data_IF_151358980331
#
_entry.id   IF_151358980331
#
_cell.length_a   1.000
_cell.length_b   1.000
_cell.length_c   1.000
_cell.angle_alpha   90.00
_cell.angle_beta   90.00
_cell.angle_gamma   90.00
#
_symmetry.space_group_name_H-M   'P 1'
#
loop_
_entity.id
_entity.type
_entity.pdbx_description
1 polymer ?
#
# COMPACT_ATOMS: atom_id res chain seq x y z
N UNK A 1 15.11 19.26 -8.80
CA UNK A 1 16.36 18.57 -9.09
C UNK A 1 15.79 17.42 -9.43
N UNK A 2 15.01 17.13 -10.26
CA UNK A 2 13.95 15.98 -10.97
C UNK A 2 14.02 15.85 -12.01
N UNK A 3 14.76 14.92 -12.72
CA UNK A 3 14.11 15.15 -14.20
C UNK A 3 13.37 14.50 -14.81
N UNK A 4 12.49 15.19 -15.43
CA UNK A 4 11.27 14.68 -16.51
C UNK A 4 11.36 13.92 -16.90
N UNK A 5 11.84 13.11 -17.11
CA UNK A 5 12.32 11.59 -17.74
C UNK A 5 11.92 10.64 -17.02
N UNK A 6 12.20 10.34 -15.69
CA UNK A 6 11.72 9.66 -14.74
C UNK A 6 10.46 9.56 -14.36
N UNK A 7 9.83 10.61 -14.38
CA UNK A 7 8.29 10.63 -13.99
C UNK A 7 7.32 9.84 -15.19
N UNK A 8 7.79 9.11 -16.64
CA UNK A 8 7.34 8.15 -17.23
C UNK A 8 7.17 7.18 -16.66
N UNK A 9 8.78 6.63 -16.28
CA UNK A 9 8.60 5.44 -15.30
C UNK A 9 8.08 5.23 -14.67
N UNK A 10 8.45 6.49 -13.50
CA UNK A 10 7.36 6.17 -12.32
C UNK A 10 5.79 6.10 -12.23
N UNK A 11 5.11 6.41 -13.53
CA UNK A 11 3.90 6.45 -13.46
C UNK A 11 3.71 4.95 -14.30
N UNK A 12 4.35 4.47 -15.25
CA UNK A 12 4.46 3.06 -15.91
C UNK A 12 4.59 2.52 -14.29
N UNK A 13 5.24 2.28 -13.76
CA UNK A 13 5.51 1.20 -12.55
C UNK A 13 4.14 1.65 -11.95
N UNK A 14 3.45 2.71 -11.25
CA UNK A 14 2.47 2.90 -10.65
C UNK A 14 1.34 2.07 -11.32
N UNK A 15 1.41 2.38 -12.59
CA UNK A 15 0.17 1.86 -13.25
C UNK A 15 0.20 0.19 -12.94
N UNK A 16 1.22 -0.21 -13.23
CA UNK A 16 1.44 -1.65 -13.46
C UNK A 16 1.04 -2.16 -11.75
N UNK A 17 1.86 -1.52 -10.68
CA UNK A 17 1.32 -1.96 -9.12
C UNK A 17 -0.50 -1.73 -9.40
N UNK A 18 -1.20 -0.61 -9.75
CA UNK A 18 -2.26 -0.64 -9.86
C UNK A 18 -3.01 -1.93 -10.67
N UNK A 19 -3.36 -2.58 -11.09
CA UNK A 19 -3.34 -3.73 -12.39
C UNK A 19 -3.49 -5.01 -11.03
N UNK A 20 -2.11 -4.69 -10.37
CA UNK A 20 -2.55 -5.64 -9.26
C UNK A 20 -3.37 -5.49 -8.33
N UNK A 21 -3.32 -4.62 -8.01
CA UNK A 21 -4.42 -4.26 -6.50
C UNK A 21 -5.75 -4.28 -7.49
N UNK A 22 -5.78 -3.86 -8.27
CA UNK A 22 -7.39 -3.22 -8.90
C UNK A 22 -7.95 -5.14 -8.78
N UNK A 23 -7.43 -5.99 -8.85
CA UNK A 23 -7.68 -7.53 -8.74
C UNK A 23 -8.67 -7.69 -8.53
N UNK A 24 -9.10 -7.15 -7.44
CA UNK A 24 -10.22 -7.60 -6.67
C UNK A 24 -11.69 -6.78 -7.05
N UNK A 25 -11.34 -5.47 -7.65
CA UNK A 25 -12.33 -4.67 -8.44
C UNK A 25 -12.52 -5.03 -9.77
N UNK A 26 -13.79 -4.36 -10.56
CA UNK A 26 -14.34 -4.57 -11.71
C UNK A 26 -12.89 -3.82 -12.41
N UNK A 27 -12.77 -2.47 -12.14
CA UNK A 27 -11.97 -1.34 -13.24
C UNK A 27 -10.46 -2.25 -13.39
N UNK A 28 -9.84 -2.33 -14.55
CA UNK A 28 -8.19 -2.08 -14.83
C UNK A 28 -7.61 -0.87 -13.86
N UNK A 29 -6.25 -1.15 -14.21
CA UNK A 29 -5.46 -0.46 -13.30
C UNK A 29 -4.66 1.17 -14.51
N UNK A 30 -4.80 1.91 -13.67
CA UNK A 30 -4.39 3.45 -14.56
C UNK A 30 -3.52 3.94 -13.78
N UNK A 31 -2.48 5.06 -14.04
CA UNK A 31 -1.90 6.07 -13.17
C UNK A 31 -1.60 7.31 -14.18
N UNK A 32 -2.12 8.16 -13.91
CA UNK A 32 -1.97 9.61 -14.79
C UNK A 32 -1.03 10.25 -13.15
N UNK A 33 -0.40 11.67 -14.10
CA UNK A 33 0.34 12.62 -13.29
C UNK A 33 0.81 13.82 -13.96
N UNK A 34 1.38 14.99 -13.28
CA UNK A 34 1.84 16.13 -13.82
C UNK A 34 2.67 16.97 -13.30
N UNK A 35 3.68 17.27 -13.60
CA UNK A 35 4.31 18.45 -13.03
C UNK A 35 4.04 20.10 -13.41
N UNK A 36 4.30 20.59 -11.83
CA UNK A 36 4.14 21.73 -12.10
C UNK A 36 5.48 22.69 -12.41
N UNK A 37 5.29 23.45 -13.66
CA UNK A 37 6.97 23.90 -14.34
C UNK A 37 6.98 25.09 -13.98
N UNK A 38 5.93 26.02 -13.66
CA UNK A 38 6.14 27.44 -13.16
C UNK A 38 6.36 27.30 -11.97
N UNK A 39 7.81 28.33 -11.30
CA UNK A 39 7.98 28.47 -9.98
C UNK A 39 6.94 29.56 -9.44
N UNK A 40 6.45 29.16 -8.07
CA UNK A 40 5.59 30.41 -7.45
C UNK A 40 6.44 30.23 -5.89
N UNK A 41 5.97 31.35 -5.33
CA UNK A 41 5.70 31.39 -3.76
C UNK A 41 5.23 30.74 -3.15
N UNK A 42 5.80 30.00 -2.03
CA UNK A 42 4.90 29.09 -1.36
C UNK A 42 3.81 29.11 -1.43
N UNK A 43 3.30 30.09 -0.69
CA UNK A 43 1.61 30.82 -0.39
C UNK A 43 1.02 30.44 -1.94
N UNK A 44 1.31 30.59 -2.92
CA UNK A 44 0.69 30.25 -3.85
C UNK A 44 0.96 29.20 -4.84
N UNK A 45 1.82 28.37 -4.59
CA UNK A 45 2.27 26.92 -4.79
C UNK A 45 0.96 25.35 -4.93
N UNK A 46 -0.09 26.02 -4.04
CA UNK A 46 -1.11 24.91 -3.61
C UNK A 46 -2.03 25.13 -4.80
N UNK A 47 -2.50 26.76 -5.16
CA UNK A 47 -3.51 27.35 -6.01
C UNK A 47 -2.94 26.71 -7.31
N UNK A 48 -1.57 27.00 -7.91
CA UNK A 48 -1.08 26.41 -9.03
C UNK A 48 -1.36 24.87 -9.29
N UNK A 49 -0.82 23.95 -8.09
CA UNK A 49 -1.18 22.43 -8.60
C UNK A 49 -2.50 22.50 -8.62
N UNK A 50 -3.58 22.95 -7.72
CA UNK A 50 -5.38 22.64 -8.09
C UNK A 50 -5.38 23.08 -9.40
N UNK A 51 -4.55 24.10 -10.35
CA UNK A 51 -4.48 24.69 -11.40
C UNK A 51 -4.58 24.35 -12.57
N UNK A 52 -3.39 23.31 -12.08
CA UNK A 52 -3.01 21.94 -12.88
C UNK A 52 -3.13 21.34 -13.03
N UNK A 53 -3.96 20.35 -11.85
CA UNK A 53 -4.85 19.56 -11.59
C UNK A 53 -6.16 19.81 -12.47
N UNK A 54 -6.91 20.74 -12.36
CA UNK A 54 -8.30 20.81 -13.16
C UNK A 54 -7.70 20.90 -14.70
N UNK A 55 -6.79 21.66 -15.23
CA UNK A 55 -5.95 21.82 -16.61
C UNK A 55 -6.59 19.99 -17.09
N UNK A 56 -5.21 19.52 -16.40
CA UNK A 56 -5.57 17.85 -16.46
C UNK A 56 -6.83 17.03 -16.64
N UNK A 57 -7.39 17.07 -15.07
CA UNK A 57 -8.52 16.44 -15.40
C UNK A 57 -9.56 17.17 -16.82
N UNK A 58 -9.80 18.27 -16.76
CA UNK A 58 -10.47 19.01 -18.11
C UNK A 58 -10.14 18.48 -19.61
N UNK A 59 -8.30 18.28 -19.34
CA UNK A 59 -8.07 17.80 -21.15
C UNK A 59 -8.29 16.40 -20.90
N UNK A 60 -8.74 15.34 -20.02
CA UNK A 60 -8.91 14.05 -19.86
C UNK A 60 -10.56 13.89 -20.41
N UNK A 61 -11.11 14.90 -19.62
CA UNK A 61 -12.64 14.50 -19.77
C UNK A 61 -12.79 15.29 -21.56
N UNK A 62 -12.11 16.09 -22.11
CA UNK A 62 -12.39 16.36 -23.68
C UNK A 62 -12.13 15.38 -24.31
N UNK A 63 -11.49 14.12 -24.01
CA UNK A 63 -10.72 13.00 -24.90
C UNK A 63 -11.28 11.82 -24.65
N UNK A 64 -12.11 11.71 -23.73
CA UNK A 64 -12.76 9.98 -23.09
C UNK A 64 -13.82 10.31 -23.44
N UNK A 65 -14.05 9.10 -24.16
CA UNK A 65 -15.69 8.75 -24.34
C UNK A 65 -16.87 8.93 -23.42
N UNK A 66 -17.88 9.46 -23.33
CA UNK A 66 -19.11 9.75 -22.73
C UNK A 66 -20.42 8.66 -22.95
N UNK A 67 -21.09 8.51 -22.32
CA UNK A 67 -22.69 7.91 -22.19
C UNK A 67 -23.45 9.38 -21.91
N UNK A 68 -24.62 8.52 -22.79
CA UNK A 68 -25.54 9.87 -22.97
C UNK A 68 -26.82 8.90 -21.85
N UNK A 69 -27.89 9.86 -21.55
CA UNK A 69 -29.02 9.37 -20.70
C UNK A 69 -29.53 8.16 -20.93
N UNK A 70 -29.31 7.63 -22.13
CA UNK A 70 -30.09 6.12 -23.12
C UNK A 70 -28.75 4.85 -22.70
N UNK A 71 -27.40 5.62 -21.90
CA UNK A 71 -26.61 4.22 -21.98
C UNK A 71 -26.04 4.23 -23.85
N UNK A 72 -25.99 5.42 -24.74
CA UNK A 72 -25.56 5.48 -25.92
C UNK A 72 -24.09 5.94 -25.68
N UNK A 73 -23.26 5.08 -25.98
CA UNK A 73 -21.64 6.14 -26.38
C UNK A 73 -21.82 7.50 -27.29
N UNK A 74 -20.88 8.40 -26.50
CA UNK A 74 -20.99 9.67 -26.93
C UNK A 74 -18.96 9.40 -27.36
N UNK A 75 -19.01 9.40 -28.42
CA UNK A 75 -17.08 10.28 -28.81
C UNK A 75 -16.97 11.25 -29.12
N UNK A 76 -15.49 12.00 -28.51
CA UNK A 76 -15.44 13.51 -28.64
C UNK A 76 -14.91 13.61 -29.79
N UNK A 77 -15.49 14.47 -30.38
CA UNK A 77 -15.05 15.31 -31.93
C UNK A 77 -13.36 15.69 -31.90
N UNK A 78 -12.77 14.90 -33.09
CA UNK A 78 -11.19 15.45 -33.27
C UNK A 78 -10.77 14.37 -32.17
N UNK A 79 -10.76 13.60 -31.81
CA UNK A 79 -10.05 12.20 -31.00
C UNK A 79 -10.16 11.05 -32.15
N UNK A 80 -9.13 10.27 -32.58
CA UNK A 80 -8.69 9.37 -33.01
C UNK A 80 -8.36 8.13 -32.14
N UNK A 81 -9.59 6.84 -32.25
CA UNK A 81 -9.38 6.02 -31.08
C UNK A 81 -8.91 5.20 -32.07
N UNK A 82 -8.03 4.07 -31.43
CA UNK A 82 -7.17 2.82 -31.85
C UNK A 82 -7.78 1.65 -30.77
N UNK A 83 -8.44 1.93 -29.91
CA UNK A 83 -9.13 1.28 -28.63
C UNK A 83 -10.96 1.25 -29.19
N UNK A 84 -11.56 0.62 -28.61
CA UNK A 84 -12.88 0.42 -28.93
C UNK A 84 -13.66 1.24 -27.79
N UNK A 85 -14.94 1.76 -27.80
CA UNK A 85 -15.48 2.56 -26.76
C UNK A 85 -15.14 2.54 -25.57
N UNK A 86 -14.68 3.34 -24.87
CA UNK A 86 -14.02 3.18 -23.52
C UNK A 86 -14.61 5.12 -23.06
N UNK A 87 -15.63 4.47 -22.12
CA UNK A 87 -17.01 5.30 -21.16
C UNK A 87 -16.08 5.85 -19.71
N UNK A 88 -15.52 4.25 -19.80
CA UNK A 88 -14.95 4.39 -17.59
C UNK A 88 -13.84 4.62 -17.20
N UNK A 89 -13.97 6.11 -16.71
CA UNK A 89 -12.85 6.41 -16.32
C UNK A 89 -13.13 7.30 -15.00
N UNK A 90 -12.49 6.69 -13.74
CA UNK A 90 -12.17 7.29 -12.60
C UNK A 90 -11.23 7.53 -11.87
N UNK A 91 -10.84 8.80 -11.48
CA UNK A 91 -9.75 9.33 -10.70
C UNK A 91 -9.80 9.14 -9.35
N UNK A 92 -8.81 8.40 -8.37
CA UNK A 92 -8.36 8.32 -7.50
C UNK A 92 -7.14 9.65 -6.65
N UNK A 93 -7.23 10.24 -5.69
CA UNK A 93 -6.23 10.54 -4.97
C UNK A 93 -5.31 10.22 -4.75
N UNK A 94 -3.93 10.77 -4.51
CA UNK A 94 -2.46 10.69 -5.04
C UNK A 94 -1.66 11.47 -4.16
N UNK A 95 -0.62 11.40 -3.67
CA UNK A 95 0.35 12.55 -3.48
C UNK A 95 0.61 13.48 -4.16
N UNK A 96 0.10 14.63 -3.31
CA UNK A 96 -0.17 15.98 -3.69
C UNK A 96 -1.74 16.38 -4.24
N UNK A 97 -2.56 15.32 -4.80
CA UNK A 97 -3.64 15.57 -4.87
C UNK A 97 -4.97 14.76 -4.26
N UNK A 98 -4.65 14.45 -2.67
CA UNK A 98 -5.22 14.31 -2.08
C UNK A 98 -6.55 14.44 -1.52
N UNK A 99 -6.64 15.87 -1.68
CA UNK A 99 -7.78 16.98 -1.06
C UNK A 99 -8.73 17.23 -2.57
N UNK A 100 -8.36 16.45 -3.77
CA UNK A 100 -9.10 17.10 -4.98
C UNK A 100 -10.04 16.26 -5.51
N UNK A 101 -9.99 15.16 -4.59
CA UNK A 101 -11.53 14.61 -5.20
C UNK A 101 -13.29 15.16 -5.39
N UNK A 102 -13.53 16.32 -4.52
CA UNK A 102 -14.12 17.52 -4.79
C UNK A 102 -14.07 17.83 -6.09
N UNK A 103 -12.76 18.41 -6.35
CA UNK A 103 -12.53 19.25 -7.68
C UNK A 103 -12.83 18.16 -8.75
N UNK A 104 -12.00 16.94 -9.00
CA UNK A 104 -12.96 16.31 -10.20
C UNK A 104 -13.99 15.40 -9.73
N UNK A 105 -14.61 15.56 -8.72
CA UNK A 105 -16.39 15.36 -9.47
C UNK A 105 -17.06 16.79 -9.75
N UNK A 106 -16.78 18.00 -9.05
CA UNK A 106 -16.81 18.94 -9.92
C UNK A 106 -16.82 19.28 -11.44
N UNK A 107 -15.47 18.80 -11.85
CA UNK A 107 -15.39 19.28 -13.15
C UNK A 107 -16.20 18.36 -14.31
N UNK A 108 -16.08 16.75 -13.61
CA UNK A 108 -17.42 15.44 -14.12
C UNK A 108 -18.99 16.34 -14.11
N UNK A 109 -19.24 16.66 -13.58
CA UNK A 109 -20.30 17.40 -13.51
C UNK A 109 -20.60 18.47 -14.45
N UNK A 110 -19.32 19.50 -14.45
CA UNK A 110 -19.53 20.70 -15.56
C UNK A 110 -19.53 20.25 -16.77
N UNK A 111 -18.65 19.37 -17.05
CA UNK A 111 -18.73 18.87 -18.56
C UNK A 111 -19.47 17.67 -19.43
N UNK A 112 -20.98 17.60 -17.74
CA UNK A 112 -21.64 16.53 -18.12
C UNK A 112 -21.12 14.69 -18.33
N UNK A 113 -19.89 14.60 -17.72
CA UNK A 113 -19.72 13.32 -17.74
C UNK A 113 -20.84 12.51 -16.85
N UNK A 114 -21.17 11.53 -17.30
CA UNK A 114 -21.74 10.13 -17.00
C UNK A 114 -22.10 9.79 -15.98
N UNK A 115 -20.50 9.70 -15.46
CA UNK A 115 -20.16 9.55 -13.88
C UNK A 115 -20.25 10.24 -12.59
N UNK A 116 -20.30 11.74 -13.41
CA UNK A 116 -21.02 12.89 -12.01
C UNK A 116 -19.92 12.99 -11.11
N UNK A 117 -20.98 12.64 -9.59
CA UNK A 117 -20.25 12.68 -8.52
C UNK A 117 -19.39 11.19 -7.79
N UNK A 118 -19.40 10.02 -8.97
CA UNK A 118 -18.57 9.01 -9.04
C UNK A 118 -17.75 9.42 -9.42
N UNK A 119 -16.84 10.09 -10.38
CA UNK A 119 -15.96 10.47 -11.28
C UNK A 119 -14.97 9.63 -10.65
N UNK A 120 -14.33 10.37 -8.66
CA UNK A 120 -13.88 10.30 -7.83
C UNK A 120 -14.14 10.05 -6.47
N UNK A 121 -13.66 8.93 -6.11
CA UNK A 121 -13.92 8.59 -4.76
C UNK A 121 -12.99 9.24 -3.63
N UNK A 122 -13.60 8.99 -2.72
CA UNK A 122 -13.70 10.42 -1.45
C UNK A 122 -14.05 11.35 -1.61
N UNK A 123 -13.33 12.87 -1.36
CA UNK A 123 -13.99 13.81 -1.01
C UNK A 123 -15.26 14.35 0.00
N UNK A 124 -15.67 15.24 0.08
CA UNK A 124 -17.01 15.64 0.70
C UNK A 124 -18.11 14.63 1.07
N UNK A 125 -18.27 13.65 0.17
CA UNK A 125 -19.18 13.00 0.56
C UNK A 125 -19.04 11.27 0.21
N UNK A 126 -17.40 11.15 0.47
CA UNK A 126 -17.29 9.77 0.11
C UNK A 126 -16.51 8.91 1.48
N UNK A 127 -15.97 8.19 1.37
CA UNK A 127 -15.21 7.40 2.67
C UNK A 127 -14.02 7.89 2.71
N UNK A 128 -13.55 8.68 3.96
CA UNK A 128 -12.22 8.98 3.88
C UNK A 128 -10.96 7.76 4.47
N UNK A 129 -10.17 7.31 3.99
CA UNK A 129 -9.54 5.93 4.44
C UNK A 129 -8.62 5.80 5.70
N UNK A 130 -8.07 7.34 6.14
CA UNK A 130 -7.84 7.76 7.34
C UNK A 130 -8.78 7.86 8.73
N UNK A 131 -10.20 8.42 8.19
CA UNK A 131 -10.76 8.38 9.21
C UNK A 131 -11.25 6.95 9.61
N UNK A 132 -11.57 6.36 8.40
CA UNK A 132 -12.18 5.07 8.82
C UNK A 132 -10.62 3.69 8.88
N UNK A 133 -9.40 4.13 8.70
CA UNK A 133 -8.30 3.30 8.44
C UNK A 133 -8.33 2.01 8.07
N UNK A 134 -9.14 2.09 6.69
CA UNK A 134 -9.71 0.76 5.94
C UNK A 134 -8.19 0.03 5.55
N UNK A 135 -6.96 0.67 5.11
CA UNK A 135 -5.90 0.46 4.44
C UNK A 135 -5.27 -0.41 5.30
N UNK A 136 -5.22 0.32 6.03
CA UNK A 136 -4.60 -0.70 7.73
C UNK A 136 -4.93 -1.75 8.51
N UNK A 137 -6.62 -2.03 8.53
CA UNK A 137 -7.31 -2.60 8.66
C UNK A 137 -7.11 -3.89 7.66
N UNK A 138 -7.04 -3.81 6.40
CA UNK A 138 -6.71 -4.83 5.63
C UNK A 138 -5.26 -5.65 5.69
N UNK A 139 -4.45 -4.75 5.73
CA UNK A 139 -3.15 -4.82 5.95
C UNK A 139 -3.06 -5.95 6.86
N UNK A 140 -3.74 -5.30 8.56
CA UNK A 140 -3.99 -6.39 9.78
C UNK A 140 -4.84 -7.30 9.20
N UNK A 141 -5.48 -7.83 8.40
CA UNK A 141 -5.88 -8.86 8.23
C UNK A 141 -5.08 -10.01 7.33
N UNK A 142 -4.24 -9.53 7.02
CA UNK A 142 -3.28 -10.28 6.20
C UNK A 142 -1.98 -10.59 7.31
N UNK A 143 -1.70 -9.84 8.28
CA UNK A 143 -0.84 -10.12 9.54
C UNK A 143 -1.48 -11.03 10.42
N UNK A 144 -3.07 -11.27 10.67
CA UNK A 144 -3.41 -12.41 11.22
C UNK A 144 -3.54 -13.70 9.84
N UNK A 145 -3.49 -13.24 9.52
CA UNK A 145 -3.48 -14.80 8.89
C UNK A 145 -2.34 -15.56 9.38
N UNK A 146 -1.29 -14.84 8.31
CA UNK A 146 0.47 -14.85 8.79
C UNK A 146 0.40 -15.66 10.25
N UNK A 147 -0.19 -14.89 11.16
CA UNK A 147 0.24 -15.14 12.76
C UNK A 147 -0.59 -16.69 13.05
N UNK A 148 -1.72 -16.65 12.10
CA UNK A 148 -2.44 -17.92 12.60
C UNK A 148 -2.24 -19.08 12.04
N UNK A 149 -1.37 -19.03 10.89
CA UNK A 149 -0.32 -19.98 10.71
C UNK A 149 0.69 -20.30 11.35
N UNK A 150 1.36 -19.22 12.01
CA UNK A 150 2.05 -19.46 12.90
C UNK A 150 1.94 -20.11 14.35
N UNK A 151 0.30 -20.72 14.35
CA UNK A 151 -0.38 -20.90 15.23
C UNK A 151 -0.10 -19.74 16.94
N UNK A 152 -0.22 -18.48 16.46
CA UNK A 152 -0.11 -17.64 17.86
C UNK A 152 -1.67 -16.70 17.37
N UNK A 153 -2.08 -16.47 18.72
CA UNK A 153 -3.22 -15.60 18.82
C UNK A 153 -3.07 -14.18 18.97
N UNK A 154 -2.53 -13.06 18.37
CA UNK A 154 -2.58 -12.09 18.77
C UNK A 154 -3.65 -11.01 19.51
N UNK A 155 -4.75 -11.94 19.44
CA UNK A 155 -5.68 -10.95 20.34
C UNK A 155 -5.79 -11.38 21.56
N UNK A 156 -5.06 -12.37 21.93
CA UNK A 156 -4.76 -12.83 23.57
C UNK A 156 -3.07 -12.64 23.92
N UNK A 157 -1.92 -12.87 23.06
CA UNK A 157 -0.83 -13.00 23.27
C UNK A 157 -0.23 -11.67 22.67
N UNK A 158 1.40 -11.20 23.33
CA UNK A 158 2.25 -10.21 23.29
C UNK A 158 2.62 -10.72 21.74
N UNK A 159 3.32 -9.58 21.18
CA UNK A 159 3.74 -9.81 19.65
C UNK A 159 5.19 -8.38 20.06
N UNK A 160 6.50 -8.77 19.04
CA UNK A 160 7.12 -7.59 19.18
C UNK A 160 7.09 -7.58 17.88
N UNK A 161 7.17 -5.92 17.30
CA UNK A 161 7.18 -5.70 16.17
C UNK A 161 8.36 -4.27 15.84
N UNK A 162 8.80 -4.05 14.75
CA UNK A 162 9.28 -2.97 14.42
C UNK A 162 8.30 -2.37 13.21
N UNK A 163 8.74 -0.92 12.62
CA UNK A 163 7.81 0.04 12.22
C UNK A 163 8.46 0.72 10.94
N UNK A 164 7.89 1.00 10.09
CA UNK A 164 8.61 1.98 8.83
C UNK A 164 7.37 2.94 9.01
N UNK A 165 7.59 4.17 8.94
CA UNK A 165 6.25 5.24 9.63
C UNK A 165 6.03 5.63 11.07
N UNK A 166 5.62 6.89 11.05
CA UNK A 166 5.03 7.83 12.05
C UNK A 166 3.34 7.46 12.38
N UNK A 167 2.98 7.67 13.51
CA UNK A 167 2.15 7.94 14.12
C UNK A 167 0.49 8.98 13.49
N UNK A 168 1.31 10.25 12.46
CA UNK A 168 0.63 11.06 11.88
C UNK A 168 0.15 10.32 10.09
N UNK A 169 0.89 8.83 9.74
CA UNK A 169 0.47 8.22 8.84
C UNK A 169 -0.85 7.56 8.67
N UNK A 170 -1.60 7.66 7.82
CA UNK A 170 -2.70 6.97 7.75
C UNK A 170 -2.53 5.26 7.80
N UNK A 171 -1.33 4.91 6.94
CA UNK A 171 -1.62 3.48 6.95
C UNK A 171 -0.94 2.78 8.64
N UNK A 172 0.27 3.49 8.38
CA UNK A 172 1.10 3.59 9.78
C UNK A 172 0.18 3.57 11.17
N UNK A 173 -0.41 5.03 11.59
CA UNK A 173 -0.96 5.33 12.12
C UNK A 173 -2.30 4.29 13.08
N UNK A 174 -3.01 4.51 11.94
CA UNK A 174 -4.09 3.21 12.17
C UNK A 174 -3.40 1.72 12.03
N UNK A 175 -2.44 1.92 11.68
CA UNK A 175 -2.21 0.30 11.93
C UNK A 175 -1.44 -0.11 13.28
N UNK A 176 -1.04 0.89 14.13
CA UNK A 176 -0.15 0.39 15.60
C UNK A 176 -1.52 0.63 16.40
N UNK A 177 -2.66 0.92 16.11
CA UNK A 177 -3.78 1.57 16.54
C UNK A 177 -4.45 -0.08 17.31
N UNK A 178 -4.37 -0.87 15.79
CA UNK A 178 -5.73 -2.22 16.03
C UNK A 178 -5.33 -3.33 16.80
N UNK A 179 -4.09 -3.44 17.66
CA UNK A 179 -3.65 -4.43 18.99
C UNK A 179 -3.06 -3.78 20.17
N UNK A 180 -4.03 -4.06 21.05
CA UNK A 180 -3.64 -3.86 22.48
C UNK A 180 -2.50 -4.67 22.97
N UNK A 181 -2.05 -5.89 22.43
CA UNK A 181 -0.66 -6.75 22.56
C UNK A 181 0.67 -6.68 21.77
N UNK A 182 0.05 -5.54 20.80
CA UNK A 182 1.47 -4.84 19.89
C UNK A 182 2.91 -4.55 21.39
N UNK A 183 3.93 -4.88 21.23
CA UNK A 183 5.15 -4.49 21.62
C UNK A 183 6.10 -3.89 20.53
N UNK A 184 5.87 -2.44 20.17
CA UNK A 184 6.28 -1.48 19.12
C UNK A 184 7.85 -1.16 19.77
N UNK A 185 8.92 -2.00 19.00
CA UNK A 185 10.14 -1.72 19.66
C UNK A 185 10.88 -0.58 19.43
N UNK A 186 10.78 -0.60 17.86
CA UNK A 186 11.57 0.37 16.84
C UNK A 186 10.73 1.06 16.13
N UNK A 187 10.53 2.20 15.36
CA UNK A 187 9.84 2.76 13.99
C UNK A 187 10.83 3.57 14.07
N UNK A 188 10.91 3.84 12.17
CA UNK A 188 11.29 5.26 11.52
C UNK A 188 10.41 5.70 10.73
N UNK A 189 10.84 7.24 10.21
CA UNK A 189 10.25 7.58 9.27
C UNK A 189 11.41 8.77 8.60
N UNK A 190 11.11 9.44 7.96
CA UNK A 190 11.79 10.67 7.06
C UNK A 190 12.81 11.75 8.10
N UNK A 191 11.81 11.50 9.82
CA UNK A 191 12.53 12.25 10.25
C UNK A 191 13.26 12.14 11.07
N UNK A 192 13.02 10.90 11.96
CA UNK A 192 13.05 10.60 13.42
C UNK A 192 13.25 8.91 13.63
N UNK A 193 13.86 8.47 14.60
CA UNK A 193 13.98 6.97 14.83
C UNK A 193 13.70 7.22 16.27
N UNK A 194 12.38 5.60 16.17
CA UNK A 194 11.97 5.53 17.53
C UNK A 194 12.06 4.43 18.13
N UNK A 195 12.50 4.56 19.46
CA UNK A 195 13.14 3.01 20.07
C UNK A 195 12.59 3.09 21.26
N UNK A 196 12.17 1.98 21.62
CA UNK A 196 11.35 1.60 23.16
C UNK A 196 11.45 0.05 23.35
N UNK A 197 13.00 -0.25 24.22
CA UNK A 197 13.43 -1.53 23.88
C UNK A 197 12.30 -2.88 24.95
N UNK A 198 11.39 -2.12 25.71
CA UNK A 198 10.37 -2.92 26.30
C UNK A 198 9.26 -2.41 26.85
N UNK A 199 8.59 -2.21 25.52
CA UNK A 199 7.29 -1.28 25.97
C UNK A 199 6.10 -2.12 26.60
N UNK A 200 5.40 -1.09 27.39
CA UNK A 200 4.77 -1.57 28.05
C UNK A 200 3.11 -1.39 27.26
N UNK A 201 2.45 -2.45 26.76
CA UNK A 201 1.38 -2.70 25.67
C UNK A 201 0.32 -1.45 25.77
N UNK A 202 -0.20 -1.51 26.67
CA UNK A 202 -1.29 -1.24 26.65
C UNK A 202 -1.11 0.49 26.99
N UNK A 203 0.46 1.05 28.03
CA UNK A 203 0.44 2.07 28.38
C UNK A 203 1.22 2.73 26.82
N UNK A 204 2.05 2.17 26.26
CA UNK A 204 2.01 2.54 24.89
C UNK A 204 1.07 2.88 23.38
N UNK A 205 0.62 2.35 23.55
CA UNK A 205 -0.94 2.10 22.76
C UNK A 205 -1.67 3.57 23.62
N UNK A 206 -2.10 3.46 24.51
CA UNK A 206 -2.76 4.94 24.80
C UNK A 206 -1.95 6.35 24.51
N UNK A 207 -0.22 5.87 24.44
CA UNK A 207 0.23 6.89 23.87
C UNK A 207 0.59 7.27 22.16
N UNK A 208 0.40 6.43 21.94
CA UNK A 208 0.45 6.31 20.41
C UNK A 208 -1.00 6.62 20.12
N UNK A 209 -2.28 6.39 20.71
CA UNK A 209 -3.71 6.89 20.18
C UNK A 209 -3.30 8.59 20.48
N UNK A 210 -2.90 8.71 21.87
CA UNK A 210 -2.66 10.29 21.56
C UNK A 210 -2.27 10.50 20.51
N UNK A 211 -0.45 10.79 20.18
CA UNK A 211 -0.07 10.96 19.07
C UNK A 211 -0.76 11.07 18.04
N UNK A 212 -1.78 9.69 17.19
CA UNK A 212 -2.40 9.83 16.21
C UNK A 212 -3.29 10.82 16.64
N UNK A 213 -4.01 11.53 17.51
CA UNK A 213 -5.19 12.46 17.77
C UNK A 213 -4.59 13.76 17.16
N UNK A 214 -3.09 13.81 17.64
CA UNK A 214 -2.86 15.67 17.28
C UNK A 214 -2.92 15.72 15.96
N UNK A 215 -3.22 17.29 15.63
CA UNK A 215 -3.35 17.61 14.13
C UNK A 215 -2.38 17.98 13.60
N UNK A 216 -0.62 17.92 14.14
CA UNK A 216 0.27 17.84 13.71
C UNK A 216 0.94 16.90 14.45
N UNK A 217 2.25 15.85 14.31
CA UNK A 217 2.67 15.07 14.94
C UNK A 217 3.94 14.05 14.46
N UNK A 218 5.01 13.97 15.05
CA UNK A 218 6.18 13.26 14.99
C UNK A 218 6.66 12.31 16.01
N UNK A 219 7.30 11.42 15.85
CA UNK A 219 8.46 10.58 16.93
C UNK A 219 8.26 11.24 17.90
N UNK A 220 9.02 12.88 18.06
CA UNK A 220 9.38 13.92 18.78
C UNK A 220 8.49 14.30 19.95
N UNK A 221 7.20 13.70 19.34
CA UNK A 221 5.86 14.37 20.73
C UNK A 221 5.66 13.37 21.21
N UNK A 222 6.46 12.05 21.59
CA UNK A 222 6.14 11.01 22.06
C UNK A 222 6.67 11.79 23.98
N UNK A 223 5.65 11.04 24.43
CA UNK A 223 5.80 11.42 25.92
C UNK A 223 7.01 10.53 26.83
N UNK A 224 8.05 11.00 26.90
CA UNK A 224 9.73 10.26 27.05
C UNK A 224 9.52 9.61 28.42
N UNK A 225 8.70 10.55 29.14
CA UNK A 225 8.39 9.29 30.54
C UNK A 225 7.37 8.14 30.67
N UNK A 226 6.65 7.63 29.33
CA UNK A 226 6.03 6.47 29.25
C UNK A 226 7.27 5.29 28.27
N UNK A 227 8.28 5.37 27.64
CA UNK A 227 9.62 5.03 27.35
C UNK A 227 9.75 4.15 28.45
N UNK A 228 10.08 2.99 28.24
CA UNK A 228 11.30 2.09 29.05
C UNK A 228 12.21 2.59 29.17
N UNK A 229 13.05 1.60 29.96
CA UNK A 229 14.52 2.09 30.41
C UNK A 229 15.60 1.71 28.75
N UNK A 230 16.22 3.08 29.14
CA UNK A 230 16.91 2.95 27.45
C UNK A 230 16.09 3.21 26.34
N UNK A 231 14.90 3.52 26.40
CA UNK A 231 14.04 4.15 25.11
C UNK A 231 14.78 5.55 24.99
N UNK A 232 14.17 6.20 23.91
CA UNK A 232 14.75 7.55 22.98
C UNK A 232 13.59 7.36 21.31
N UNK A 233 14.20 9.53 21.14
CA UNK A 233 13.72 9.20 20.09
C UNK A 233 14.85 9.80 19.32
N UNK A 234 15.27 9.84 18.31
CA UNK A 234 16.13 10.41 17.36
C UNK A 234 15.83 10.93 16.26
N UNK A 235 16.61 12.21 15.87
CA UNK A 235 16.49 12.48 14.42
C UNK A 235 17.58 12.36 13.59
N UNK A 236 16.65 11.67 12.78
CA UNK A 236 18.15 11.45 11.41
C UNK A 236 18.82 12.45 10.75
N UNK A 237 18.53 13.92 11.10
CA UNK A 237 19.55 14.73 10.88
C UNK A 237 21.20 14.54 11.71
N UNK A 238 21.10 14.00 12.65
CA UNK A 238 22.09 13.74 13.86
C UNK A 238 22.96 12.70 12.99
N UNK A 239 24.67 13.12 13.30
CA UNK A 239 25.65 12.66 12.50
C UNK A 239 26.32 11.49 13.54
N UNK A 240 25.54 11.64 14.55
CA UNK A 240 26.07 9.77 15.41
C UNK A 240 25.18 9.79 16.79
N UNK A 241 24.48 9.10 17.25
CA UNK A 241 23.35 8.59 17.95
C UNK A 241 24.15 7.75 19.27
N UNK A 242 24.18 7.84 20.06
CA UNK A 242 24.31 7.60 21.19
C UNK A 242 23.33 6.06 21.98
N UNK A 243 23.78 5.26 21.55
CA UNK A 243 22.61 4.04 22.34
C UNK A 243 23.01 3.12 23.60
N UNK A 244 22.15 3.24 24.74
CA UNK A 244 21.40 2.71 25.76
C UNK A 244 21.99 1.03 25.49
N UNK A 245 22.50 0.40 26.90
CA UNK A 245 22.80 -1.26 26.68
C UNK A 245 21.49 -1.90 26.11
N UNK A 246 20.15 -1.32 27.03
CA UNK A 246 18.68 -1.87 26.82
C UNK A 246 18.34 -2.01 24.94
N UNK A 247 18.71 -0.61 24.17
CA UNK A 247 18.49 -0.73 22.86
C UNK A 247 19.61 -1.43 22.26
N UNK A 248 20.35 -1.57 22.37
CA UNK A 248 21.83 -2.43 21.61
C UNK A 248 21.48 -3.90 21.76
N UNK A 249 20.89 -3.80 22.72
CA UNK A 249 20.22 -5.75 23.39
C UNK A 249 19.36 -6.17 22.31
N UNK A 250 18.51 -5.19 22.22
CA UNK A 250 17.08 -5.71 21.51
C UNK A 250 17.38 -5.81 19.93
N UNK A 251 17.95 -4.83 19.33
CA UNK A 251 18.43 -4.18 18.50
C UNK A 251 19.43 -5.32 17.84
N UNK A 252 20.10 -6.05 18.72
CA UNK A 252 21.62 -6.88 18.60
C UNK A 252 22.48 -5.55 17.89
N UNK A 253 22.49 -4.75 18.37
CA UNK A 253 23.57 -3.91 17.90
C UNK A 253 25.17 -3.55 19.34
N UNK A 254 26.20 -4.04 18.73
CA UNK A 254 27.12 -3.90 19.48
C UNK A 254 27.87 -2.59 19.97
N UNK A 255 27.49 -1.87 19.36
CA UNK A 255 28.74 -0.72 19.02
C UNK A 255 27.91 0.30 20.20
N UNK A 256 28.69 1.29 20.96
CA UNK A 256 28.03 2.58 21.77
C UNK A 256 27.40 3.95 21.04
N UNK A 257 27.80 3.88 19.73
CA UNK A 257 27.24 4.72 19.12
C UNK A 257 27.59 4.51 17.41
N UNK A 258 26.47 5.05 17.24
CA UNK A 258 25.95 4.54 15.64
C UNK A 258 25.42 5.53 14.43
N UNK A 259 25.79 5.49 13.21
CA UNK A 259 24.92 6.45 12.82
C UNK A 259 23.38 6.17 12.52
N UNK A 260 22.56 7.51 11.79
CA UNK A 260 21.33 6.93 11.93
C UNK A 260 21.16 6.07 10.91
N UNK A 261 21.56 6.00 9.80
CA UNK A 261 21.26 4.88 8.56
C UNK A 261 21.68 3.47 8.93
N UNK A 262 22.78 3.11 9.24
CA UNK A 262 23.48 1.80 10.33
C UNK A 262 22.11 1.50 10.99
N UNK A 263 21.65 2.56 11.77
CA UNK A 263 20.62 2.57 13.07
C UNK A 263 19.31 1.82 12.35
N UNK A 264 19.01 2.53 11.08
CA UNK A 264 17.86 2.01 9.73
C UNK A 264 18.07 0.86 9.61
N UNK A 265 19.28 0.33 9.08
CA UNK A 265 19.38 -1.10 8.94
C UNK A 265 19.22 -2.11 10.02
N UNK A 266 19.41 -1.68 11.25
CA UNK A 266 19.51 -2.44 12.15
C UNK A 266 18.11 -2.82 12.91
N UNK A 267 17.43 -1.71 12.54
CA UNK A 267 15.79 -1.78 13.12
C UNK A 267 15.01 -2.69 11.70
N UNK A 268 15.23 -2.59 10.62
CA UNK A 268 15.28 -3.58 8.97
C UNK A 268 15.45 -4.96 9.30
N UNK A 269 16.85 -5.20 10.10
CA UNK A 269 17.40 -6.74 10.34
C UNK A 269 17.14 -7.07 11.63
N UNK A 270 16.21 -6.53 12.32
CA UNK A 270 16.17 -7.16 14.19
C UNK A 270 15.32 -8.28 14.13
N UNK A 271 15.59 -9.13 15.02
CA UNK A 271 14.50 -10.62 15.10
C UNK A 271 13.44 -10.14 15.63
N UNK A 272 12.17 -10.01 15.19
CA UNK A 272 11.22 -9.64 15.74
C UNK A 272 10.20 -10.67 14.79
N UNK A 273 8.51 -10.49 15.80
CA UNK A 273 7.70 -11.22 14.78
C UNK A 273 6.53 -10.71 13.83
N UNK A 274 7.18 -9.30 13.95
CA UNK A 274 6.35 -8.60 12.55
C UNK A 274 7.56 -7.21 12.67
N UNK A 275 7.65 -6.89 11.15
CA UNK A 275 7.89 -5.96 10.08
C UNK A 275 6.77 -5.42 9.64
N UNK A 276 5.84 -3.96 9.76
CA UNK A 276 5.21 -3.90 9.53
C UNK A 276 5.56 -2.18 8.30
N UNK A 277 5.01 -2.19 7.32
CA UNK A 277 5.73 -1.21 6.57
C UNK A 277 4.39 -0.28 6.40
N UNK A 278 4.28 0.88 7.04
CA UNK A 278 3.19 1.44 6.68
C UNK A 278 3.39 3.28 5.68
N UNK A 279 5.08 2.79 5.07
CA UNK A 279 5.60 4.10 5.04
C UNK A 279 5.67 3.86 2.83
N UNK A 280 6.28 4.63 2.29
CA UNK A 280 6.73 4.78 0.92
C UNK A 280 8.16 4.39 0.98
N UNK A 281 8.57 3.61 0.03
CA UNK A 281 10.29 3.37 -0.43
C UNK A 281 10.71 1.55 -0.35
N UNK A 282 11.20 1.75 -1.12
CA UNK A 282 12.29 0.16 -1.56
C UNK A 282 13.13 -0.23 -0.62
N UNK A 283 13.02 -0.30 0.81
CA UNK A 283 14.06 -0.53 1.99
C UNK A 283 14.62 -1.99 1.69
N UNK A 284 13.97 -2.84 0.87
CA UNK A 284 14.71 -4.71 1.01
C UNK A 284 14.74 -4.85 -0.14
N UNK A 285 15.93 -5.21 -0.71
CA UNK A 285 16.46 -5.95 -2.47
C UNK A 285 16.49 -7.33 -2.14
N UNK A 286 16.55 -8.28 -3.11
CA UNK A 286 17.17 -9.49 -3.25
C UNK A 286 18.37 -9.29 -3.22
N UNK A 287 19.16 -10.31 -2.98
CA UNK A 287 20.92 -10.34 -2.59
C UNK A 287 21.93 -10.24 -3.70
N UNK A 288 21.16 -10.38 -5.03
CA UNK A 288 21.73 -10.70 -5.92
C UNK A 288 21.44 -8.84 -6.93
N UNK A 289 20.83 -8.28 -6.52
CA UNK A 289 20.18 -6.54 -7.30
C UNK A 289 21.23 -5.81 -6.24
N UNK A 290 21.90 -5.34 -7.22
CA UNK A 290 22.23 -3.79 -6.90
C UNK A 290 21.29 -2.55 -6.42
N UNK A 291 21.71 -1.80 -5.39
CA UNK A 291 21.28 -0.45 -5.01
C UNK A 291 20.43 0.57 -6.40
N UNK A 292 21.24 0.26 -7.27
CA UNK A 292 20.87 1.09 -8.58
C UNK A 292 19.67 0.90 -9.37
N UNK A 293 19.80 -0.47 -9.11
CA UNK A 293 18.54 -1.20 -10.27
C UNK A 293 17.14 -1.46 -9.75
N UNK A 294 17.30 -1.11 -8.22
CA UNK A 294 15.68 -0.76 -7.58
C UNK A 294 15.25 0.58 -7.96
N UNK A 295 15.68 1.86 -8.30
CA UNK A 295 14.86 2.56 -9.13
C UNK A 295 14.44 3.59 -7.82
N UNK A 296 14.86 3.51 -6.26
CA UNK A 296 15.04 4.32 -5.50
C UNK A 296 15.78 5.19 -4.38
N UNK A 297 16.81 5.81 -4.91
CA UNK A 297 18.07 6.12 -4.42
C UNK A 297 18.19 6.95 -3.44
N UNK A 298 16.39 7.15 -2.64
CA UNK A 298 16.66 7.89 -1.25
C UNK A 298 16.82 7.00 -0.23
N UNK A 299 16.31 5.87 -0.74
CA UNK A 299 16.50 4.70 0.50
C UNK A 299 17.87 3.84 0.60
N UNK A 300 18.74 4.18 -0.63
CA UNK A 300 20.09 3.16 -0.90
C UNK A 300 21.03 2.86 0.55
N UNK A 301 21.15 4.28 0.79
CA UNK A 301 21.64 3.82 2.18
C UNK A 301 21.68 3.40 3.30
N UNK A 302 19.85 3.21 3.10
CA UNK A 302 19.17 2.37 4.53
C UNK A 302 19.00 0.45 3.91
N UNK A 303 18.83 0.45 2.62
CA UNK A 303 18.10 -0.58 2.34
C UNK A 303 19.13 -1.97 2.80
N UNK A 304 18.66 -2.94 3.04
CA UNK A 304 19.25 -4.50 3.17
C UNK A 304 18.94 -5.37 2.12
N UNK A 305 20.13 -6.09 2.07
CA UNK A 305 18.88 -7.49 1.49
C UNK A 305 18.32 -8.21 2.07
N UNK A 306 17.50 -9.36 1.81
CA UNK A 306 16.10 -10.04 2.10
C UNK A 306 16.75 -11.15 3.01
N UNK A 307 17.98 -11.98 2.59
CA UNK A 307 18.95 -12.39 3.40
C UNK A 307 19.18 -11.92 4.64
N UNK A 308 19.35 -10.31 4.93
CA UNK A 308 19.86 -10.24 6.01
C UNK A 308 18.33 -9.43 7.41
N UNK A 309 17.03 -9.95 6.66
CA UNK A 309 16.22 -9.53 6.78
C UNK A 309 15.08 -10.88 8.14
N UNK A 310 15.35 -10.49 9.17
CA UNK A 310 14.77 -11.33 10.32
C UNK A 310 13.74 -11.78 11.11
N UNK A 311 12.93 -10.45 10.91
CA UNK A 311 11.37 -10.77 11.16
C UNK A 311 10.89 -11.74 10.70
N UNK A 312 9.89 -12.45 11.46
CA UNK A 312 9.03 -13.68 11.14
C UNK A 312 7.76 -13.81 10.09
N UNK A 313 7.14 -12.41 10.34
CA UNK A 313 6.15 -12.00 8.87
C UNK A 313 6.39 -10.41 9.02
N UNK A 314 6.53 -10.00 7.34
CA UNK A 314 6.35 -9.16 7.02
C UNK A 314 5.03 -8.43 6.18
N UNK A 315 4.18 -7.50 6.54
CA UNK A 315 3.12 -6.53 6.01
C UNK A 315 3.44 -5.54 5.54
N UNK A 316 3.19 -5.15 3.97
CA UNK A 316 3.38 -3.82 3.64
C UNK A 316 1.99 -2.81 3.34
N UNK A 317 1.18 -2.62 4.29
CA UNK A 317 0.63 -1.75 4.43
C UNK A 317 0.88 -0.45 3.66
N UNK A 318 2.23 0.12 3.60
CA UNK A 318 2.64 0.73 2.32
C UNK A 318 2.72 -0.03 0.86
N UNK A 319 3.14 1.07 -0.13
CA UNK A 319 3.60 0.68 -1.32
C UNK A 319 5.28 0.44 -1.40
N UNK A 320 5.01 -0.69 -2.29
CA UNK A 320 6.84 -0.43 -2.85
C UNK A 320 8.25 -0.58 -2.05
N UNK A 321 7.37 -1.16 -0.66
CA UNK A 321 8.49 -1.99 0.58
C UNK A 321 9.40 -2.85 -0.26
N UNK A 322 9.22 -3.59 -1.11
CA UNK A 322 10.41 -4.62 -0.91
C UNK A 322 10.01 -4.59 -2.41
N UNK A 323 11.28 -5.09 -3.16
CA UNK A 323 11.21 -5.39 -4.56
C UNK A 323 10.77 -6.85 -5.01
N UNK A 324 9.84 -7.22 -5.92
CA UNK A 324 9.52 -8.79 -5.98
C UNK A 324 10.84 -9.75 -5.71
N UNK A 325 11.92 -10.05 -6.25
CA UNK A 325 12.90 -10.69 -5.99
C UNK A 325 13.23 -10.67 -4.57
N UNK A 326 12.90 -9.85 -3.80
CA UNK A 326 13.25 -9.53 -2.04
C UNK A 326 12.08 -10.19 -1.32
N UNK A 327 10.66 -10.16 -1.89
CA UNK A 327 9.91 -10.53 -1.73
C UNK A 327 9.82 -12.18 -1.72
N UNK A 328 10.22 -13.05 -2.87
CA UNK A 328 10.59 -14.27 -3.09
C UNK A 328 11.84 -14.91 -2.29
N UNK A 329 13.08 -14.32 -2.22
CA UNK A 329 13.66 -14.66 -1.23
C UNK A 329 13.86 -14.29 0.08
N UNK A 330 12.86 -13.99 0.70
CA UNK A 330 12.61 -13.82 2.30
C UNK A 330 11.71 -14.82 2.26
N UNK A 331 11.05 -15.13 1.35
CA UNK A 331 9.52 -15.89 1.50
C UNK A 331 10.37 -17.80 1.44
N UNK A 332 11.71 -17.73 0.49
CA UNK A 332 12.04 -18.94 0.68
C UNK A 332 12.89 -19.11 1.37
N UNK A 333 13.52 -18.16 1.77
CA UNK A 333 14.17 -17.91 3.67
C UNK A 333 13.24 -18.66 4.76
N UNK A 334 11.95 -18.91 4.86
CA UNK A 334 10.94 -18.84 5.96
C UNK A 334 10.32 -17.84 6.27
N UNK A 335 10.57 -16.60 6.05
CA UNK A 335 9.80 -15.29 6.08
C UNK A 335 8.29 -15.56 4.93
N UNK A 336 7.10 -14.87 5.98
CA UNK A 336 6.09 -14.72 5.72
C UNK A 336 5.60 -13.32 5.28
N UNK A 337 5.38 -13.53 3.85
CA UNK A 337 5.00 -12.23 3.18
C UNK A 337 3.98 -11.80 2.25
N UNK A 338 3.07 -11.57 1.73
CA UNK A 338 1.93 -10.95 0.38
C UNK A 338 2.91 -9.94 -0.41
N UNK A 339 2.48 -9.88 -1.04
CA UNK A 339 2.73 -8.33 -1.83
C UNK A 339 2.03 -6.92 -1.56
N UNK A 340 2.34 -6.17 -1.43
CA UNK A 340 1.91 -5.37 -0.65
C UNK A 340 0.12 -4.64 -1.47
N UNK A 341 0.20 -4.98 -2.89
CA UNK A 341 -0.81 -5.45 -3.34
C UNK A 341 -1.88 -6.19 -3.19
N UNK A 342 -1.65 -7.15 -2.56
CA UNK A 342 -2.74 -8.05 -1.02
C UNK A 342 -2.81 -7.14 0.18
N UNK A 343 -1.87 -6.35 0.44
CA UNK A 343 -1.97 -6.36 1.74
C UNK A 343 -2.57 -4.59 2.15
N UNK A 344 -2.96 -3.92 1.02
CA UNK A 344 -3.17 -3.02 1.40
C UNK A 344 -4.41 -2.63 0.02
N UNK A 345 -4.91 -3.68 -0.67
CA UNK A 345 -6.09 -3.69 -1.78
C UNK A 345 -7.50 -3.61 -1.01
N UNK A 346 -7.49 -3.18 0.63
CA UNK A 346 -8.93 -2.60 1.14
C UNK A 346 -9.18 -1.33 0.94
N UNK A 347 -8.18 -0.21 0.54
CA UNK A 347 -8.55 1.12 0.67
C UNK A 347 -9.21 1.02 -1.04
N UNK A 348 -8.47 -0.15 -2.03
CA UNK A 348 -8.64 0.55 -3.55
C UNK A 348 -10.31 0.04 -3.60
N UNK A 349 -10.64 -1.31 -2.69
CA UNK A 349 -11.55 -2.13 -3.03
C UNK A 349 -12.73 -0.78 -2.19
N UNK A 350 -12.85 -0.36 -1.00
CA UNK A 350 -13.42 0.85 -0.77
C UNK A 350 -13.82 1.68 -1.70
N UNK A 351 -13.11 1.78 -2.15
CA UNK A 351 -13.15 3.03 -3.16
C UNK A 351 -13.76 2.16 -4.36
N UNK A 352 -14.04 1.64 -4.91
CA UNK A 352 -15.07 0.46 -5.62
C UNK A 352 -16.48 0.23 -5.69
N UNK A 353 -16.45 -0.21 -4.33
CA UNK A 353 -17.75 -0.15 -3.13
C UNK A 353 -18.55 1.50 -3.18
N UNK A 354 -17.59 2.07 -3.12
CA UNK A 354 -18.19 3.91 -3.37
C UNK A 354 -18.79 4.12 -4.43
N UNK A 355 -17.85 4.03 -5.45
CA UNK A 355 -17.66 4.88 -6.93
C UNK A 355 -19.61 3.75 -7.39
N UNK A 356 -19.03 2.14 -6.97
CA UNK A 356 -20.47 1.56 -7.71
C UNK A 356 -21.78 2.08 -7.23
N UNK A 357 -22.04 2.02 -5.75
CA UNK A 357 -23.18 2.85 -4.94
C UNK A 357 -23.22 4.23 -5.16
N UNK A 358 -22.16 5.19 -5.97
CA UNK A 358 -23.05 6.45 -6.38
C UNK A 358 -23.18 6.18 -8.00
N UNK A 359 -22.86 5.52 -8.90
CA UNK A 359 -23.28 5.27 -9.58
C UNK A 359 -24.92 4.57 -10.04
N UNK A 360 -24.89 3.76 -8.82
CA UNK A 360 -26.12 2.90 -8.71
C UNK A 360 -27.64 3.66 -7.92
N UNK A 361 -27.12 4.82 -7.24
CA UNK A 361 -27.66 5.85 -6.98
C UNK A 361 -27.90 6.86 -7.91
N UNK A 362 -27.26 7.33 -8.14
CA UNK A 362 -27.13 8.06 -9.61
C UNK A 362 -28.23 7.87 -11.03
N UNK A 363 -27.97 6.70 -11.24
CA UNK A 363 -28.72 6.13 -11.85
C UNK A 363 -30.23 5.57 -11.64
N UNK A 364 -30.66 5.64 -10.63
CA UNK A 364 -32.45 5.59 -10.18
C UNK A 364 -33.11 6.28 -10.38
N UNK A 365 -32.19 8.05 -10.70
CA UNK A 365 -33.27 9.14 -10.64
C UNK A 365 -34.03 9.59 -9.28
N UNK A 366 -33.94 8.79 -8.49
CA UNK A 366 -34.92 8.47 -7.11
C UNK A 366 -34.65 9.74 -6.15
N UNK A 367 -33.27 10.10 -6.15
CA UNK A 367 -32.95 10.49 -4.56
C UNK A 367 -32.24 11.62 -5.14
N UNK A 368 -32.16 12.88 -4.58
CA UNK A 368 -31.13 14.27 -5.17
C UNK A 368 -30.14 13.49 -4.12
N UNK A 369 -29.16 14.73 -4.13
CA UNK A 369 -27.87 14.43 -3.87
C UNK A 369 -27.24 14.37 -2.03
N UNK A 370 -28.61 14.77 -1.49
CA UNK A 370 -28.88 15.16 -0.15
C UNK A 370 -28.37 13.27 0.62
N UNK A 371 -30.17 13.11 -0.18
CA UNK A 371 -30.55 11.60 0.24
C UNK A 371 -29.34 10.22 -0.17
N UNK A 372 -29.09 10.77 -1.88
CA UNK A 372 -27.58 9.78 -2.14
C UNK A 372 -26.22 9.87 -1.05
N UNK A 373 -26.13 10.82 -0.70
CA UNK A 373 -25.21 10.98 0.43
C UNK A 373 -25.35 10.34 2.01
N UNK A 374 -26.29 11.18 2.54
CA UNK A 374 -27.19 9.60 3.65
C UNK A 374 -27.21 8.36 3.19
N UNK A 375 -27.72 8.03 2.59
CA UNK A 375 -27.70 6.65 1.90
C UNK A 375 -26.12 6.00 1.92
N UNK A 376 -25.26 6.33 1.16
CA UNK A 376 -23.49 5.76 1.21
C UNK A 376 -23.49 6.10 2.83
N UNK A 377 -23.57 7.14 3.55
CA UNK A 377 -23.44 7.38 5.04
C UNK A 377 -23.58 5.68 5.65
N UNK A 378 -25.19 5.55 5.22
CA UNK A 378 -25.97 4.49 6.00
C UNK A 378 -25.49 3.25 5.90
N UNK A 379 -24.92 2.69 4.15
CA UNK A 379 -24.49 1.70 3.81
C UNK A 379 -22.90 1.25 4.40
N UNK A 380 -22.03 2.31 4.81
CA UNK A 380 -20.60 2.22 5.03
C UNK A 380 -20.28 1.41 6.09
N UNK A 381 -21.01 0.75 7.39
CA UNK A 381 -20.83 -0.35 8.04
C UNK A 381 -20.66 -1.26 7.65
N UNK A 382 -21.34 -1.52 6.19
CA UNK A 382 -21.60 -3.03 5.53
C UNK A 382 -20.38 -2.99 4.93
N UNK A 383 -20.24 -2.14 4.10
CA UNK A 383 -19.49 -1.62 3.32
C UNK A 383 -17.70 -2.11 3.62
N UNK A 384 -17.71 -1.56 4.71
CA UNK A 384 -16.56 -1.94 5.59
C UNK A 384 -15.86 -2.97 5.99
N UNK A 385 -17.44 -4.31 5.85
CA UNK A 385 -17.08 -5.54 6.77
C UNK A 385 -16.69 -6.22 5.58
N UNK A 386 -17.99 -5.84 4.38
CA UNK A 386 -17.71 -6.77 3.19
C UNK A 386 -15.93 -6.45 2.64
N UNK A 387 -15.53 -5.54 1.98
CA UNK A 387 -14.12 -5.39 2.09
C UNK A 387 -13.29 -6.13 2.68
N UNK A 388 -13.71 -6.08 4.59
CA UNK A 388 -12.91 -7.15 4.83
C UNK A 388 -13.02 -8.09 5.00
N UNK A 389 -13.68 -8.66 4.55
CA UNK A 389 -14.53 -9.99 4.06
C UNK A 389 -13.43 -10.61 3.37
N UNK A 390 -13.29 -9.68 1.99
CA UNK A 390 -12.28 -9.92 1.07
C UNK A 390 -11.22 -10.04 0.98
N UNK A 391 -10.62 -8.93 1.65
CA UNK A 391 -9.17 -9.20 2.04
C UNK A 391 -9.06 -10.90 3.20
N UNK A 392 -9.94 -11.11 3.61
CA UNK A 392 -9.87 -12.10 4.63
C UNK A 392 -9.54 -13.19 3.77
N UNK A 393 -10.66 -13.18 2.31
CA UNK A 393 -10.92 -14.31 1.89
C UNK A 393 -9.82 -14.81 0.65
N UNK A 394 -8.76 -13.52 0.16
CA UNK A 394 -8.23 -13.23 -0.34
C UNK A 394 -7.01 -13.56 0.24
N UNK A 395 -6.52 -13.83 1.53
CA UNK A 395 -5.05 -14.45 2.12
C UNK A 395 -5.33 -15.33 2.18
N UNK A 396 -6.89 -15.40 2.79
CA UNK A 396 -6.75 -16.90 2.55
C UNK A 396 -6.60 -18.11 1.40
N UNK A 397 -7.33 -17.65 0.27
CA UNK A 397 -6.96 -18.04 -0.94
C UNK A 397 -5.74 -18.74 -1.62
N UNK A 398 -4.82 -17.29 -1.05
CA UNK A 398 -3.20 -17.23 -1.26
C UNK A 398 -2.35 -18.46 -0.69
N UNK A 399 -2.67 -18.60 0.61
CA UNK A 399 -2.02 -19.78 1.84
C UNK A 399 -2.84 -20.92 1.56
N UNK A 400 -3.87 -21.34 1.15
CA UNK A 400 -4.67 -22.63 1.01
C UNK A 400 -3.61 -22.75 -0.52
N UNK A 401 -3.65 -22.05 -1.85
CA UNK A 401 -2.65 -22.65 -2.78
C UNK A 401 -1.49 -22.74 -3.16
N UNK A 402 -0.76 -21.65 -1.20
CA UNK A 402 0.67 -22.05 -1.47
C UNK A 402 0.73 -23.70 -0.72
N UNK A 403 0.06 -24.20 -0.41
CA UNK A 403 -0.13 -25.86 0.37
C UNK A 403 -0.04 -26.51 -1.22
N UNK A 404 -1.30 -26.39 -1.60
CA UNK A 404 -1.72 -27.19 -3.22
C UNK A 404 -0.69 -27.02 -3.90
N UNK A 405 0.22 -25.71 -4.33
CA UNK A 405 1.20 -25.52 -5.11
C UNK A 405 2.15 -26.55 -4.55
N UNK A 406 2.52 -26.90 -3.37
CA UNK A 406 3.86 -28.03 -3.00
C UNK A 406 3.32 -29.13 -3.37
N UNK A 407 2.35 -29.22 -3.46
CA UNK A 407 1.81 -30.78 -3.98
C UNK A 407 1.55 -31.28 -5.30
N UNK A 408 1.09 -30.01 -6.16
CA UNK A 408 0.47 -30.41 -7.38
C UNK A 408 1.20 -28.76 -8.47
N UNK A 409 2.02 -28.76 -9.16
CA UNK A 409 2.33 -27.48 -9.71
C UNK A 409 1.55 -27.73 -10.86
N UNK A 410 0.69 -28.57 -11.49
CA UNK A 410 0.65 -28.56 -12.95
C UNK A 410 -0.42 -27.41 -13.24
N UNK A 411 -1.27 -27.51 -12.05
CA UNK A 411 -2.57 -26.61 -12.44
C UNK A 411 -1.87 -25.34 -12.53
N UNK A 412 -0.80 -24.13 -11.62
CA UNK A 412 -0.38 -23.12 -11.23
C UNK A 412 0.59 -22.84 -12.76
N UNK A 413 1.21 -24.33 -13.37
CA UNK A 413 1.94 -23.78 -14.15
C UNK A 413 1.30 -23.86 -15.56
N UNK A 414 -0.14 -24.32 -15.88
CA UNK A 414 -1.10 -24.21 -16.84
C UNK A 414 -1.19 -22.99 -16.96
N UNK A 415 -1.95 -22.52 -15.60
CA UNK A 415 -2.28 -20.89 -15.49
C UNK A 415 -1.82 -20.36 -16.12
N UNK A 416 -0.25 -20.08 -15.42
CA UNK A 416 0.69 -19.00 -16.21
C UNK A 416 1.06 -19.16 -17.88
N UNK A 417 1.79 -20.26 -18.11
CA UNK A 417 1.48 -20.40 -19.55
C UNK A 417 0.30 -19.71 -20.55
N UNK A 418 -1.05 -20.34 -20.41
CA UNK A 418 -2.01 -19.36 -20.49
C UNK A 418 -2.33 -18.23 -20.40
N UNK A 419 -2.41 -17.57 -19.25
CA UNK A 419 -1.65 -15.94 -19.26
C UNK A 419 -1.18 -15.24 -19.92
N UNK A 420 0.49 -16.18 -20.17
CA UNK A 420 0.93 -15.41 -21.47
C UNK A 420 0.99 -15.73 -22.41
N UNK A 421 -0.04 -16.56 -23.11
CA UNK A 421 -0.29 -16.97 -24.39
C UNK A 421 -1.40 -15.76 -24.91
N UNK A 422 -2.10 -15.68 -23.60
CA UNK A 422 -3.30 -14.67 -24.26
C UNK A 422 -2.65 -13.09 -23.81
N UNK A 423 -1.33 -13.04 -23.71
CA UNK A 423 -0.95 -11.76 -23.70
C UNK A 423 -0.88 -10.92 -22.20
N UNK A 424 -1.46 -11.32 -21.08
CA UNK A 424 -1.98 -10.95 -19.77
C UNK A 424 -1.44 -10.70 -19.00
N UNK A 425 -0.42 -11.87 -19.04
CA UNK A 425 0.93 -11.96 -18.27
C UNK A 425 2.37 -11.89 -18.62
N UNK A 426 3.24 -11.55 -18.40
CA UNK A 426 4.69 -11.68 -18.49
C UNK A 426 5.56 -12.63 -17.42
N UNK A 427 5.64 -13.72 -17.00
CA UNK A 427 5.90 -14.04 -16.39
C UNK A 427 7.54 -13.54 -15.71
N UNK A 428 8.28 -13.13 -16.58
CA UNK A 428 9.39 -12.58 -16.12
C UNK A 428 9.53 -11.44 -15.57
N UNK A 429 8.64 -10.37 -15.97
CA UNK A 429 8.70 -9.14 -15.64
C UNK A 429 8.00 -9.06 -14.16
N UNK A 430 7.06 -10.37 -14.02
CA UNK A 430 6.69 -10.26 -12.70
C UNK A 430 7.36 -10.97 -11.47
N UNK A 431 8.61 -11.47 -12.05
CA UNK A 431 9.37 -12.35 -11.03
C UNK A 431 8.61 -13.82 -10.91
N UNK A 432 8.22 -14.72 -11.64
CA UNK A 432 7.66 -15.51 -11.44
C UNK A 432 8.73 -16.53 -11.89
N UNK A 433 8.87 -18.09 -11.78
CA UNK A 433 9.46 -18.82 -11.95
C UNK A 433 9.42 -19.14 -12.81
N UNK A 434 10.04 -19.31 -14.07
CA UNK A 434 10.12 -20.83 -15.28
C UNK A 434 9.96 -21.85 -15.14
N UNK A 435 9.74 -22.86 -15.85
CA UNK A 435 9.44 -24.22 -15.58
C UNK A 435 10.19 -25.00 -15.07
N UNK A 436 11.92 -24.79 -15.73
CA UNK A 436 12.79 -25.40 -15.13
C UNK A 436 13.22 -25.89 -13.51
N UNK A 437 13.13 -24.20 -12.80
CA UNK A 437 12.90 -23.59 -11.80
C UNK A 437 11.67 -23.95 -10.59
N UNK A 438 10.42 -24.38 -11.14
CA UNK A 438 9.60 -24.23 -10.82
C UNK A 438 9.69 -26.50 -10.72
N UNK A 439 10.08 -27.22 -11.83
CA UNK A 439 10.50 -28.18 -11.34
C UNK A 439 11.25 -28.52 -9.90
N UNK A 440 12.52 -27.88 -10.11
CA UNK A 440 13.36 -28.31 -9.19
C UNK A 440 12.83 -27.89 -7.91
N UNK A 441 11.70 -26.66 -7.63
CA UNK A 441 11.33 -26.69 -6.54
C UNK A 441 10.27 -27.32 -5.89
N UNK A 442 9.81 -28.46 -6.82
CA UNK A 442 8.78 -29.44 -6.50
C UNK A 442 9.52 -30.66 -5.72
N UNK A 443 10.61 -30.78 -6.63
CA UNK A 443 11.80 -32.06 -5.86
C UNK A 443 12.47 -31.80 -4.88
N UNK A 444 12.18 -30.38 -4.05
CA UNK A 444 12.79 -29.84 -2.99
C UNK A 444 11.59 -29.73 -2.22
N UNK A 445 10.38 -30.09 -2.31
CA UNK A 445 8.58 -30.05 -1.48
C UNK A 445 8.45 -28.66 -1.28
N UNK A 446 8.93 -28.01 -2.43
CA UNK A 446 8.83 -26.43 -2.32
C UNK A 446 7.60 -25.92 -4.03
N UNK A 447 6.70 -25.07 -3.60
CA UNK A 447 6.03 -24.92 -4.82
C UNK A 447 6.02 -23.71 -5.20
N UNK A 448 4.96 -22.74 -5.21
CA UNK A 448 5.15 -21.35 -5.43
C UNK A 448 4.62 -20.87 -4.21
N UNK A 449 5.87 -19.45 -3.77
CA UNK A 449 5.61 -18.54 -2.57
C UNK A 449 4.23 -17.60 -2.84
N UNK A 450 4.26 -17.35 -1.26
CA UNK A 450 2.91 -16.47 -1.48
C UNK A 450 3.36 -15.20 -2.38
N UNK A 451 4.63 -14.57 -2.65
CA UNK A 451 4.52 -13.35 -3.79
C UNK A 451 4.43 -13.83 -4.62
N UNK A 452 4.51 -14.70 -5.48
CA UNK A 452 4.11 -15.06 -6.53
C UNK A 452 3.05 -15.85 -7.16
N UNK A 453 2.39 -16.26 -5.93
CA UNK A 453 0.99 -16.30 -5.56
C UNK A 453 -0.18 -15.10 -5.45
N UNK A 454 0.41 -14.43 -5.10
CA UNK A 454 -0.15 -13.07 -4.65
C UNK A 454 0.07 -12.30 -6.06
N UNK A 455 0.63 -12.35 -7.54
CA UNK A 455 0.84 -11.84 -8.34
C UNK A 455 -0.23 -12.69 -9.25
N UNK A 456 -0.14 -13.95 -9.13
CA UNK A 456 -0.77 -15.12 -9.77
C UNK A 456 -2.33 -14.70 -9.74
N UNK A 457 -3.04 -14.70 -8.56
CA UNK A 457 -4.01 -14.28 -8.39
C UNK A 457 -4.40 -13.28 -8.99
N UNK A 458 -3.97 -11.86 -9.00
CA UNK A 458 -4.04 -10.75 -9.58
C UNK A 458 -4.88 -10.73 -10.98
N UNK A 459 -4.04 -12.03 -11.28
CA UNK A 459 -3.40 -11.91 -13.06
C UNK A 459 -5.36 -12.76 -13.55
N UNK A 460 -5.45 -13.81 -12.82
CA UNK A 460 -6.41 -14.90 -12.69
C UNK A 460 -7.80 -14.37 -12.42
N UNK A 461 -8.34 -13.23 -12.11
CA UNK A 461 -9.19 -12.61 -12.21
C UNK A 461 -10.11 -12.48 -13.60
N UNK A 462 -9.24 -12.25 -14.32
CA UNK A 462 -9.80 -12.10 -16.12
C UNK A 462 -9.49 -12.88 -17.06
#
# INVERSE_FOLDING_TARGET
HERPADFRTEILGLMKTQITKNAQIVPTGAKGGFVVKRQCDKNNFFAEVESCYRLLISSLLEIQDNLDNNGKVIHQANVAAYDGDDTYLVVAADKGTASFSDVANELSKRYGFWLGDAFASGGSNGFDHKIEGITAKGAWTSAERHFRDLGKNIAKETFIAVGIGDMSGDVFGNGMLLSKNLKLIAAFDHRDIFIDPDPHPTKSLAERKRLFNLKRSSWQDYNKKLLSKGGCVFSRAKKSLALSIEARKVLGISETSIDPDSLIRAILSANVDLLYNGGIGTYIKAGHEHNSEVGDPQNDSVRISAGNLHAKIVVEGGNLGFTQAARIEYALNGGRIYTDAIDNSAGVDLSDHEVNLKILLDGSRKYNSKTRSSLLKKFKSSIIDDVLSDNYEQTLAVALDEIRSRRRLTPFANTIADLEKRGILNSQLEGLPDPDELRDRLKEGVGLTRPELSVLISYAVF
#
